data_IF_210453965291
#
_entry.id   IF_210453965291
#
_cell.length_a   1.000
_cell.length_b   1.000
_cell.length_c   1.000
_cell.angle_alpha   90.00
_cell.angle_beta   90.00
_cell.angle_gamma   90.00
#
_symmetry.space_group_name_H-M   'P 1'
#
loop_
_entity.id
_entity.type
_entity.pdbx_description
1 polymer ?
#
# COMPACT_ATOMS: atom_id res chain seq x y z
N UNK A 1 -14.51 1.40 -6.52
CA UNK A 1 -15.82 1.78 -6.78
C UNK A 1 -16.31 2.77 -5.85
N UNK A 2 -15.85 3.01 -4.38
CA UNK A 2 -16.49 4.04 -3.69
C UNK A 2 -15.56 5.17 -4.29
N UNK A 3 -14.24 5.17 -4.70
CA UNK A 3 -13.84 6.53 -4.98
C UNK A 3 -14.05 7.46 -6.51
N UNK A 4 -14.72 6.70 -7.26
CA UNK A 4 -15.65 7.09 -8.59
C UNK A 4 -17.38 7.54 -8.38
N UNK A 5 -17.72 6.93 -7.10
CA UNK A 5 -18.92 7.42 -6.78
C UNK A 5 -19.08 8.20 -5.91
N UNK A 6 -17.86 8.84 -4.87
CA UNK A 6 -17.71 9.98 -4.17
C UNK A 6 -17.21 11.03 -5.09
N UNK A 7 -16.22 10.81 -6.10
CA UNK A 7 -15.94 12.14 -7.34
C UNK A 7 -17.28 12.60 -8.37
N UNK A 8 -18.14 11.40 -8.37
CA UNK A 8 -19.17 11.54 -9.36
C UNK A 8 -20.80 13.04 -8.32
N UNK A 9 -20.53 12.15 -6.82
CA UNK A 9 -21.46 13.09 -6.04
C UNK A 9 -20.13 14.47 -6.04
N UNK A 10 -19.21 14.73 -6.00
CA UNK A 10 -18.69 15.49 -6.03
C UNK A 10 -18.91 16.96 -6.75
N UNK A 11 -19.03 16.23 -7.96
CA UNK A 11 -19.18 16.86 -9.17
C UNK A 11 -20.74 17.50 -9.33
N UNK A 12 -21.22 16.62 -9.24
CA UNK A 12 -22.69 16.88 -9.49
C UNK A 12 -23.15 17.93 -7.99
N UNK A 13 -22.48 18.02 -7.32
CA UNK A 13 -22.60 19.52 -6.08
C UNK A 13 -21.94 20.62 -6.51
N UNK A 14 -20.71 20.48 -7.02
CA UNK A 14 -20.04 21.29 -7.56
C UNK A 14 -20.54 22.21 -8.81
N UNK A 15 -21.46 21.36 -9.80
CA UNK A 15 -22.21 21.44 -10.93
C UNK A 15 -23.42 22.46 -10.82
N UNK A 16 -24.30 21.77 -9.25
CA UNK A 16 -25.78 22.51 -8.62
C UNK A 16 -25.23 24.09 -8.47
N UNK A 17 -24.00 23.52 -7.33
CA UNK A 17 -23.92 25.01 -6.84
C UNK A 17 -23.03 26.00 -7.75
N UNK A 18 -22.39 25.52 -8.54
CA UNK A 18 -22.01 26.60 -9.84
C UNK A 18 -23.33 26.92 -10.27
N UNK A 19 -24.25 26.31 -11.10
CA UNK A 19 -25.36 26.91 -11.61
C UNK A 19 -26.37 27.80 -10.73
N UNK A 20 -26.44 27.33 -9.64
CA UNK A 20 -27.45 28.27 -8.89
C UNK A 20 -26.60 29.77 -8.51
N UNK A 21 -25.32 29.51 -8.79
CA UNK A 21 -24.56 31.02 -8.31
C UNK A 21 -24.69 32.01 -10.09
N UNK A 22 -24.75 31.15 -11.37
CA UNK A 22 -25.01 31.67 -12.50
C UNK A 22 -26.49 31.88 -12.82
N UNK A 23 -27.30 31.83 -11.87
CA UNK A 23 -28.55 32.28 -11.95
C UNK A 23 -28.93 33.44 -11.32
N UNK A 24 -28.85 33.40 -10.12
CA UNK A 24 -27.89 34.58 -9.08
C UNK A 24 -27.68 36.03 -9.30
N UNK A 25 -26.27 35.41 -10.48
CA UNK A 25 -25.50 36.55 -11.21
C UNK A 25 -26.36 36.87 -12.42
N UNK A 26 -27.11 36.20 -13.53
CA UNK A 26 -27.81 36.65 -14.19
C UNK A 26 -28.94 37.45 -13.95
N UNK A 27 -29.13 37.04 -12.88
CA UNK A 27 -30.93 38.02 -13.01
C UNK A 27 -30.27 39.42 -12.01
N UNK A 28 -29.15 39.27 -11.34
CA UNK A 28 -28.72 40.62 -11.33
C UNK A 28 -28.38 41.64 -11.75
N UNK A 29 -27.83 41.23 -13.33
CA UNK A 29 -27.46 41.87 -14.36
C UNK A 29 -28.76 42.28 -14.66
N UNK A 30 -29.90 41.54 -14.94
CA UNK A 30 -30.93 42.20 -15.88
C UNK A 30 -31.81 43.26 -15.17
N UNK A 31 -31.00 43.34 -13.74
CA UNK A 31 -31.32 45.24 -13.16
C UNK A 31 -32.04 45.65 -12.10
N UNK A 32 -32.58 44.17 -11.52
CA UNK A 32 -33.39 44.17 -9.86
C UNK A 32 -32.76 44.48 -8.94
N UNK A 33 -31.35 44.41 -8.97
CA UNK A 33 -30.33 44.31 -7.96
C UNK A 33 -29.49 45.22 -7.99
N UNK A 34 -29.06 46.39 -7.42
CA UNK A 34 -27.54 46.84 -6.75
C UNK A 34 -25.97 46.42 -7.65
N UNK A 35 -25.55 47.29 -8.43
CA UNK A 35 -24.03 46.25 -9.23
C UNK A 35 -22.92 46.34 -7.98
N UNK A 36 -22.82 47.34 -7.31
CA UNK A 36 -21.73 47.55 -6.59
C UNK A 36 -21.42 46.46 -5.73
N UNK A 37 -22.27 45.62 -5.02
CA UNK A 37 -22.12 44.39 -4.14
C UNK A 37 -22.30 43.16 -4.74
N UNK A 38 -22.83 42.93 -5.49
CA UNK A 38 -22.72 41.78 -6.62
C UNK A 38 -21.40 41.54 -7.25
N UNK A 39 -20.50 42.51 -7.29
CA UNK A 39 -19.06 42.43 -7.66
C UNK A 39 -18.26 42.04 -7.30
N UNK A 40 -18.48 41.86 -5.28
CA UNK A 40 -17.39 41.55 -4.47
C UNK A 40 -17.90 39.24 -4.48
N UNK A 41 -19.30 39.22 -4.50
CA UNK A 41 -19.78 37.39 -5.04
C UNK A 41 -18.56 37.00 -5.28
N UNK A 42 -18.34 37.48 -6.35
CA UNK A 42 -18.12 35.84 -7.72
C UNK A 42 -16.36 36.02 -7.37
N UNK A 43 -15.71 36.80 -6.71
CA UNK A 43 -14.26 36.10 -6.03
C UNK A 43 -14.94 35.17 -4.73
N UNK A 44 -15.59 35.52 -4.06
CA UNK A 44 -15.91 35.12 -2.59
C UNK A 44 -16.92 33.78 -3.07
N UNK A 45 -17.59 33.25 -3.88
CA UNK A 45 -18.14 31.92 -3.95
C UNK A 45 -16.96 31.60 -4.73
N UNK A 46 -16.06 32.08 -5.72
CA UNK A 46 -15.34 31.05 -5.78
C UNK A 46 -13.89 30.62 -4.83
N UNK A 47 -13.80 31.51 -4.09
CA UNK A 47 -13.06 30.89 -2.73
C UNK A 47 -13.56 29.87 -1.96
N UNK A 48 -14.83 29.97 -1.77
CA UNK A 48 -16.10 28.91 -1.25
C UNK A 48 -15.91 28.30 -2.28
N UNK A 49 -16.23 27.72 -3.48
CA UNK A 49 -16.51 26.53 -4.06
C UNK A 49 -14.51 25.94 -4.32
N UNK A 50 -14.06 26.37 -4.65
CA UNK A 50 -12.54 25.59 -4.11
C UNK A 50 -12.14 25.41 -2.52
N UNK A 51 -12.41 26.17 -1.89
CA UNK A 51 -12.16 25.40 -0.41
C UNK A 51 -13.19 23.98 -0.53
N UNK A 52 -14.08 23.85 -1.00
CA UNK A 52 -15.28 23.00 -0.75
C UNK A 52 -14.69 21.60 -1.41
N UNK A 53 -13.99 22.21 -2.67
CA UNK A 53 -13.34 20.90 -3.62
C UNK A 53 -12.38 20.52 -3.02
N UNK A 54 -11.57 21.34 -1.98
CA UNK A 54 -10.36 21.01 -1.49
C UNK A 54 -10.43 19.82 -0.07
N UNK A 55 -11.70 20.55 0.64
CA UNK A 55 -11.89 19.77 1.81
C UNK A 55 -12.37 18.44 1.25
N UNK A 56 -13.14 18.15 0.40
CA UNK A 56 -14.09 16.99 -0.24
C UNK A 56 -13.03 16.22 -0.45
N UNK A 57 -11.79 16.33 -1.05
CA UNK A 57 -10.28 15.49 -1.65
C UNK A 57 -10.08 15.10 -0.91
N UNK A 58 -9.79 15.81 0.78
CA UNK A 58 -8.71 15.18 1.74
C UNK A 58 -8.84 13.92 2.10
N UNK A 59 -10.12 13.35 2.06
CA UNK A 59 -10.12 12.00 2.48
C UNK A 59 -9.77 10.81 1.68
N UNK A 60 -10.08 11.49 -0.06
CA UNK A 60 -9.89 10.80 -1.06
C UNK A 60 -8.26 10.89 -1.41
N UNK A 61 -7.68 11.51 -1.10
CA UNK A 61 -6.17 11.76 -1.00
C UNK A 61 -5.40 10.88 0.11
N UNK A 62 -6.09 10.81 1.53
CA UNK A 62 -5.47 9.71 2.59
C UNK A 62 -5.61 8.72 2.48
N UNK A 63 -7.17 7.93 1.33
CA UNK A 63 -7.16 6.67 1.18
C UNK A 63 -5.93 6.23 0.23
N UNK A 64 -5.87 7.34 -1.02
CA UNK A 64 -5.04 6.65 -2.04
C UNK A 64 -3.57 6.62 -1.68
N UNK A 65 -3.46 7.66 -1.18
CA UNK A 65 -1.86 7.96 -0.35
C UNK A 65 -1.62 6.29 0.84
N UNK A 66 -2.71 5.56 1.86
CA UNK A 66 -2.40 4.78 2.59
C UNK A 66 -2.45 3.31 1.70
N UNK A 67 -3.02 3.40 0.33
CA UNK A 67 -3.00 2.42 -0.42
C UNK A 67 -1.69 2.75 -1.30
N UNK A 68 -0.67 3.51 -1.17
CA UNK A 68 0.17 3.67 -1.93
C UNK A 68 1.51 3.65 -1.00
N UNK A 69 1.40 3.62 -0.13
CA UNK A 69 2.15 3.68 1.43
C UNK A 69 2.85 2.38 1.58
N UNK A 70 2.01 1.40 1.56
CA UNK A 70 2.38 -0.15 2.12
C UNK A 70 2.11 -0.43 3.10
N UNK A 71 0.90 0.20 3.23
CA UNK A 71 0.53 -0.11 4.48
C UNK A 71 0.66 -1.68 4.85
N UNK A 72 0.73 -2.20 6.48
CA UNK A 72 1.43 -3.40 6.80
C UNK A 72 -0.19 -4.38 6.75
N UNK A 73 0.28 -5.57 6.26
CA UNK A 73 -0.98 -6.78 6.11
C UNK A 73 -1.68 -7.02 7.56
N UNK A 74 -2.87 -7.22 7.59
CA UNK A 74 -3.64 -7.99 8.64
C UNK A 74 -2.96 -8.58 9.71
N UNK A 75 -2.59 -8.92 10.77
CA UNK A 75 -1.99 -9.60 11.72
C UNK A 75 -2.52 -11.03 11.67
N UNK A 76 -3.95 -11.30 10.88
CA UNK A 76 -4.13 -12.61 10.54
C UNK A 76 -3.42 -13.21 9.54
N UNK A 77 -2.73 -12.73 8.59
CA UNK A 77 -2.34 -12.95 6.88
C UNK A 77 -0.91 -13.24 7.59
N UNK A 78 -0.57 -12.50 8.80
CA UNK A 78 1.07 -12.34 8.87
C UNK A 78 1.24 -14.06 9.88
N UNK A 79 -0.11 -14.66 10.43
CA UNK A 79 0.11 -15.51 11.40
C UNK A 79 0.10 -16.61 10.27
N UNK A 80 -0.68 -16.71 9.58
CA UNK A 80 -0.37 -17.41 8.03
C UNK A 80 0.04 -17.59 7.57
N UNK A 81 1.21 -16.83 7.34
CA UNK A 81 2.42 -17.20 6.22
C UNK A 81 3.31 -17.44 7.46
N UNK A 82 3.38 -16.82 8.60
CA UNK A 82 4.49 -17.45 9.73
C UNK A 82 4.06 -19.08 10.24
N UNK A 83 3.06 -19.81 9.92
CA UNK A 83 2.53 -21.33 9.97
C UNK A 83 3.20 -21.50 8.86
N UNK A 84 2.43 -21.15 7.76
CA UNK A 84 3.36 -21.98 6.53
C UNK A 84 4.97 -22.12 6.24
N UNK A 85 5.54 -20.80 6.93
CA UNK A 85 6.89 -20.72 6.61
C UNK A 85 7.40 -21.76 7.49
N UNK A 86 7.23 -21.63 8.70
CA UNK A 86 7.44 -22.27 10.18
C UNK A 86 7.22 -23.98 9.61
N UNK A 87 6.34 -24.62 8.92
CA UNK A 87 5.71 -25.47 9.05
C UNK A 87 6.23 -26.01 7.42
N UNK A 88 6.79 -25.43 6.59
CA UNK A 88 7.75 -25.67 5.59
C UNK A 88 8.67 -26.87 4.95
N UNK A 89 9.71 -26.74 5.72
CA UNK A 89 10.79 -27.59 6.36
C UNK A 89 11.52 -27.58 7.46
N UNK A 90 11.68 -28.70 7.88
CA UNK A 90 12.57 -29.23 9.35
C UNK A 90 13.99 -28.38 8.93
N UNK A 91 14.98 -28.02 8.14
CA UNK A 91 15.83 -27.64 8.24
C UNK A 91 15.88 -25.90 8.14
N UNK A 92 13.89 -25.07 8.57
CA UNK A 92 14.31 -23.82 8.75
C UNK A 92 14.12 -23.63 10.29
N UNK A 93 15.39 -23.44 11.17
CA UNK A 93 15.86 -23.36 12.27
C UNK A 93 14.95 -22.46 13.71
N UNK A 94 14.59 -20.93 12.47
CA UNK A 94 14.19 -19.88 12.82
C UNK A 94 13.49 -19.07 11.71
N UNK A 95 12.10 -18.17 11.96
CA UNK A 95 11.83 -17.38 11.32
C UNK A 95 12.52 -16.14 11.93
N UNK A 96 13.49 -14.97 11.55
CA UNK A 96 13.64 -13.71 11.35
C UNK A 96 12.75 -12.79 11.41
N UNK A 97 12.46 -12.14 10.08
CA UNK A 97 11.22 -11.35 10.27
C UNK A 97 10.75 -11.69 9.04
N UNK A 98 9.16 -11.71 9.16
CA UNK A 98 7.84 -11.33 8.34
C UNK A 98 7.47 -10.32 8.08
N UNK A 99 7.00 -9.51 6.86
CA UNK A 99 6.99 -8.60 6.51
C UNK A 99 5.74 -8.61 5.11
N UNK A 100 4.53 -8.11 5.26
CA UNK A 100 4.04 -7.94 4.39
C UNK A 100 3.17 -6.69 4.42
N UNK A 101 3.27 -6.31 2.79
CA UNK A 101 2.69 -4.61 2.71
C UNK A 101 1.89 -5.09 1.66
N UNK A 102 0.40 -4.01 1.82
CA UNK A 102 -0.31 -3.75 0.39
C UNK A 102 0.55 -3.35 -0.63
N UNK A 103 -0.13 -4.22 -1.84
CA UNK A 103 0.31 -3.79 -3.59
C UNK A 103 -0.88 -3.91 -3.58
N UNK A 104 -1.81 -2.87 -3.83
CA UNK A 104 -2.83 -2.65 -4.55
C UNK A 104 -4.45 -3.29 -3.94
N UNK A 105 -4.52 -4.22 -4.32
CA UNK A 105 -5.70 -5.79 -3.55
C UNK A 105 -4.99 -6.73 -3.52
N UNK A 106 -3.73 -6.54 -3.64
CA UNK A 106 -2.46 -7.96 -3.15
C UNK A 106 -2.03 -7.57 -2.09
N UNK A 107 -1.04 -8.30 -1.82
CA UNK A 107 -0.05 -8.14 -0.78
C UNK A 107 1.76 -8.45 -1.42
N UNK A 108 3.07 -7.57 -1.04
CA UNK A 108 3.96 -7.79 -1.16
C UNK A 108 4.28 -8.84 -0.20
N UNK A 109 4.63 -10.02 -0.07
CA UNK A 109 5.07 -10.40 1.35
C UNK A 109 7.24 -10.43 0.96
N UNK A 110 7.43 -10.51 2.13
CA UNK A 110 9.10 -10.54 2.62
C UNK A 110 9.23 -11.54 3.65
N UNK A 111 10.09 -12.46 3.60
CA UNK A 111 9.89 -13.49 4.73
C UNK A 111 11.91 -13.85 4.56
N UNK A 112 12.36 -13.85 6.23
CA UNK A 112 13.86 -13.64 6.57
C UNK A 112 14.04 -15.23 7.36
N UNK A 113 14.77 -15.98 6.56
CA UNK A 113 14.72 -17.43 7.16
C UNK A 113 15.63 -17.89 7.60
N UNK A 114 16.39 -18.33 8.82
CA UNK A 114 17.23 -18.55 9.42
C UNK A 114 17.61 -20.41 9.49
N UNK A 115 18.93 -20.36 8.39
CA UNK A 115 19.15 -21.65 8.33
C UNK A 115 20.51 -22.09 9.07
N UNK A 116 20.82 -23.50 9.26
CA UNK A 116 21.63 -23.74 9.84
C UNK A 116 22.94 -23.90 9.18
N UNK A 117 24.35 -23.36 9.27
CA UNK A 117 25.75 -23.12 8.72
C UNK A 117 26.34 -24.75 8.09
N UNK A 118 25.60 -25.65 8.30
CA UNK A 118 26.32 -27.08 7.93
C UNK A 118 24.94 -27.65 6.58
N UNK A 119 24.58 -26.60 6.21
CA UNK A 119 23.42 -27.26 5.34
C UNK A 119 24.19 -26.91 3.42
N UNK A 120 24.06 -27.60 2.71
CA UNK A 120 24.72 -27.22 1.33
C UNK A 120 23.90 -26.53 0.69
N UNK A 121 24.51 -25.46 -0.12
CA UNK A 121 23.80 -24.00 -0.60
C UNK A 121 23.04 -24.40 -1.63
N UNK A 122 22.80 -25.89 -2.49
CA UNK A 122 21.84 -26.21 -3.52
C UNK A 122 20.70 -26.51 -2.26
N UNK A 123 21.03 -27.95 -1.23
CA UNK A 123 19.62 -27.46 -0.29
C UNK A 123 19.04 -26.75 0.03
N UNK A 124 19.66 -25.19 0.30
CA UNK A 124 19.32 -23.90 1.00
C UNK A 124 18.53 -23.30 -0.25
N UNK A 125 18.76 -22.97 -1.28
CA UNK A 125 18.38 -22.57 -2.30
C UNK A 125 17.03 -23.36 -2.50
N UNK A 126 17.10 -24.32 -3.16
CA UNK A 126 15.93 -25.16 -2.99
C UNK A 126 14.69 -25.14 -1.99
N UNK A 127 14.64 -25.05 -0.32
CA UNK A 127 14.32 -24.20 0.33
C UNK A 127 13.45 -23.37 0.31
N UNK A 128 14.32 -22.31 0.01
CA UNK A 128 13.57 -21.05 -0.97
C UNK A 128 12.93 -20.74 -1.73
N UNK A 129 13.30 -21.31 -2.62
CA UNK A 129 12.69 -21.78 -4.24
C UNK A 129 11.10 -21.76 -3.81
N UNK A 130 10.99 -23.36 -3.14
CA UNK A 130 9.71 -23.90 -2.62
C UNK A 130 9.09 -23.34 -1.58
N UNK A 131 9.73 -22.77 -0.75
CA UNK A 131 8.67 -21.65 0.06
C UNK A 131 8.40 -19.91 -0.96
N UNK A 132 8.96 -19.64 -1.63
CA UNK A 132 8.29 -18.60 -2.48
C UNK A 132 7.34 -19.16 -3.35
N UNK A 133 7.18 -20.07 -3.80
CA UNK A 133 6.54 -20.69 -4.88
C UNK A 133 5.24 -21.28 -4.15
N UNK A 134 5.09 -21.70 -2.99
CA UNK A 134 4.01 -22.15 -1.62
C UNK A 134 3.70 -20.66 -1.48
N UNK A 135 4.16 -19.60 -0.89
CA UNK A 135 3.59 -18.20 -0.79
C UNK A 135 3.08 -17.79 -2.11
N UNK A 136 3.52 -17.33 -2.85
CA UNK A 136 2.67 -17.36 -4.18
C UNK A 136 1.64 -17.63 -4.75
N UNK A 137 1.25 -19.03 -4.40
CA UNK A 137 0.18 -20.01 -4.96
C UNK A 137 -0.78 -19.06 -3.72
N UNK A 138 -0.83 -18.56 -2.61
CA UNK A 138 -1.78 -17.83 -2.31
C UNK A 138 -2.83 -17.03 -2.97
N UNK A 139 -3.69 -16.72 -3.35
CA UNK A 139 -4.69 -15.83 -3.84
C UNK A 139 -4.52 -14.60 -3.57
N UNK A 140 -4.25 -14.34 -2.00
CA UNK A 140 -4.14 -12.81 -1.60
C UNK A 140 -2.75 -12.40 -2.02
N UNK A 141 -1.81 -13.31 -2.24
CA UNK A 141 -0.15 -12.59 -2.84
C UNK A 141 0.10 -12.40 -3.52
N UNK A 142 0.65 -11.53 -4.14
CA UNK A 142 1.00 -10.62 -5.66
C UNK A 142 2.89 -11.82 -5.93
N UNK A 143 3.17 -11.53 -4.59
CA UNK A 143 4.59 -11.97 -4.92
C UNK A 143 5.20 -11.83 -3.49
N UNK A 144 6.27 -12.99 -3.46
CA UNK A 144 6.96 -13.25 -2.14
C UNK A 144 8.88 -12.97 -2.54
N UNK A 145 9.19 -13.00 -1.24
CA UNK A 145 10.54 -12.82 -1.57
C UNK A 145 10.95 -13.12 -0.48
N UNK A 146 11.76 -14.23 -0.45
CA UNK A 146 12.72 -14.99 0.80
C UNK A 146 14.23 -14.67 0.63
N UNK A 147 14.41 -14.45 1.98
CA UNK A 147 16.05 -14.10 1.84
C UNK A 147 16.55 -15.15 3.18
N UNK A 148 17.65 -16.12 2.71
CA UNK A 148 17.93 -17.21 3.47
C UNK A 148 19.23 -16.30 4.23
N UNK A 149 19.17 -16.61 5.56
CA UNK A 149 20.46 -16.27 6.77
C UNK A 149 21.01 -17.47 6.87
N UNK A 150 22.24 -17.51 7.49
CA UNK A 150 22.88 -18.71 7.92
C UNK A 150 23.24 -18.23 9.54
N UNK A 151 22.99 -19.33 10.22
CA UNK A 151 23.44 -18.18 11.66
C UNK A 151 24.59 -18.33 11.96
N UNK A 152 25.49 -17.05 11.53
CA UNK A 152 26.55 -17.01 11.98
C UNK A 152 27.08 -16.48 13.47
N UNK A 153 28.21 -17.21 14.04
CA UNK A 153 28.92 -16.89 15.53
C UNK A 153 28.95 -15.84 15.69
N UNK A 154 28.56 -14.79 15.36
CA UNK A 154 29.58 -13.70 15.13
C UNK A 154 28.57 -12.15 15.12
N UNK A 155 28.31 -11.88 16.33
CA UNK A 155 27.63 -10.13 16.61
C UNK A 155 27.97 -9.11 15.90
N UNK A 156 28.29 -9.06 14.64
CA UNK A 156 28.91 -8.10 13.78
C UNK A 156 28.30 -8.08 12.43
N UNK A 157 27.46 -7.02 12.26
CA UNK A 157 26.06 -7.01 11.31
C UNK A 157 26.78 -6.55 10.11
N UNK A 158 27.80 -7.36 9.50
CA UNK A 158 28.28 -6.70 7.83
C UNK A 158 28.92 -8.41 7.32
N UNK A 159 28.58 -9.12 7.54
CA UNK A 159 29.22 -10.25 6.56
C UNK A 159 28.62 -11.33 5.96
N UNK A 160 27.87 -10.98 4.85
CA UNK A 160 26.99 -11.74 3.82
C UNK A 160 28.09 -12.82 2.93
N UNK A 161 28.41 -13.20 3.94
CA UNK A 161 29.26 -14.87 3.60
C UNK A 161 28.90 -16.22 4.16
N UNK A 162 27.94 -16.84 3.84
CA UNK A 162 27.65 -18.12 4.11
C UNK A 162 29.43 -18.66 4.06
N UNK A 163 29.95 -19.24 5.19
CA UNK A 163 31.07 -20.36 4.64
C UNK A 163 30.61 -21.72 3.82
N UNK A 164 30.35 -21.61 2.69
CA UNK A 164 29.72 -22.40 1.70
C UNK A 164 30.92 -23.23 1.27
N UNK A 165 31.14 -24.56 1.85
CA UNK A 165 32.19 -25.75 1.12
C UNK A 165 31.58 -25.87 -0.15
N UNK A 166 32.26 -25.50 -1.32
CA UNK A 166 31.78 -25.80 -2.64
C UNK A 166 32.45 -27.49 -2.41
N UNK A 167 32.11 -28.64 -2.28
CA UNK A 167 33.11 -30.27 -2.41
C UNK A 167 31.72 -30.26 -3.73
N UNK A 168 32.62 -30.24 -4.39
CA UNK A 168 31.96 -31.10 -5.75
C UNK A 168 32.50 -32.73 -5.63
N UNK A 169 31.56 -33.24 -5.20
CA UNK A 169 32.14 -35.23 -5.97
C UNK A 169 30.79 -35.14 -6.96
#
# INVERSE_FOLDING_TARGET
>A
MSALAADHRNDVVAAIVALVFGIIGSKAIDGEIKPKELSVIDPVDAIVISLYIIICWIPQIRLHIRNLTGYTAPSQLLQQLTWIAFHHSPLVRKIDTIRAYHFGTHFLVEIDVLLPNDLHLGKAVHVGISLEQKIEALPDVARAFVHLNCETTNNNANSNSCNITDNQD
#
